data_IF_227076374083
#
_entry.id   IF_227076374083
#
_cell.length_a   1.000
_cell.length_b   1.000
_cell.length_c   1.000
_cell.angle_alpha   90.00
_cell.angle_beta   90.00
_cell.angle_gamma   90.00
#
_symmetry.space_group_name_H-M   'P 1'
#
loop_
_entity.id
_entity.type
_entity.pdbx_description
1 polymer ?
#
# COMPACT_ATOMS: atom_id res chain seq x y z
N UNK A 1 10.57 26.43 5.79
CA UNK A 1 11.08 25.09 5.46
C UNK A 1 9.50 24.29 5.96
N UNK A 2 9.63 23.38 4.69
CA UNK A 2 8.07 22.50 4.70
C UNK A 2 8.53 20.89 5.12
N UNK A 3 8.44 20.56 6.83
CA UNK A 3 8.28 19.62 7.43
C UNK A 3 7.30 18.37 6.62
N UNK A 4 8.02 17.03 6.44
CA UNK A 4 7.07 15.81 5.94
C UNK A 4 7.32 14.51 7.04
N UNK A 5 6.70 13.75 7.49
CA UNK A 5 7.39 12.60 7.28
C UNK A 5 6.40 11.01 7.05
N UNK A 6 7.16 10.33 7.52
CA UNK A 6 6.27 9.08 7.63
C UNK A 6 6.68 8.11 8.78
N UNK A 7 5.56 7.94 8.69
CA UNK A 7 4.92 6.83 10.36
C UNK A 7 4.87 5.42 10.74
N UNK A 8 5.36 4.78 11.26
CA UNK A 8 5.27 3.37 11.14
C UNK A 8 5.80 2.58 12.23
N UNK A 9 5.43 1.46 12.59
CA UNK A 9 6.29 0.41 13.70
C UNK A 9 6.07 -1.04 13.01
N UNK A 10 7.01 -1.48 12.45
CA UNK A 10 8.74 -0.40 12.40
C UNK A 10 8.72 0.14 11.35
N UNK A 11 10.18 0.87 11.67
CA UNK A 11 9.91 2.11 10.51
C UNK A 11 11.09 2.84 10.05
N UNK A 12 12.23 1.98 10.37
CA UNK A 12 13.85 1.85 10.79
C UNK A 12 14.26 1.85 8.96
N UNK A 13 13.70 0.77 8.43
CA UNK A 13 14.04 0.24 7.36
C UNK A 13 12.95 0.80 5.73
N UNK A 14 12.58 2.40 6.13
CA UNK A 14 11.57 2.55 5.10
C UNK A 14 12.43 3.15 4.69
N UNK A 15 12.64 3.62 3.34
CA UNK A 15 12.99 4.61 1.82
C UNK A 15 12.78 5.87 1.69
N UNK A 16 11.73 5.61 2.31
CA UNK A 16 10.90 6.81 1.66
C UNK A 16 11.71 8.20 1.89
N UNK A 17 12.31 8.69 3.19
CA UNK A 17 13.49 9.24 3.72
C UNK A 17 14.60 9.72 2.32
N UNK A 18 14.88 8.68 2.33
CA UNK A 18 16.62 8.36 1.06
C UNK A 18 15.62 9.26 0.06
N UNK A 19 14.22 8.62 -0.43
CA UNK A 19 13.58 8.88 -1.91
C UNK A 19 12.85 10.46 -1.65
N UNK A 20 12.41 10.93 -0.99
CA UNK A 20 12.10 12.35 -0.86
C UNK A 20 13.17 13.61 -0.42
N UNK A 21 14.70 13.16 -0.13
CA UNK A 21 15.41 13.84 0.13
C UNK A 21 15.68 13.88 -1.23
N UNK A 22 16.22 12.98 -2.30
CA UNK A 22 16.78 12.94 -3.99
C UNK A 22 15.53 13.72 -4.30
N UNK A 23 14.00 13.77 -4.21
CA UNK A 23 13.12 14.64 -4.92
C UNK A 23 13.31 15.86 -4.63
N UNK A 24 13.24 15.98 -3.19
CA UNK A 24 13.45 17.66 -2.68
C UNK A 24 14.84 18.17 -3.31
N UNK A 25 16.08 17.62 -3.17
CA UNK A 25 17.05 17.95 -4.03
C UNK A 25 17.07 18.28 -5.58
N UNK A 26 16.51 17.52 -5.93
CA UNK A 26 16.41 17.31 -7.82
C UNK A 26 15.54 18.78 -7.69
N UNK A 27 14.42 18.72 -7.21
CA UNK A 27 13.36 20.27 -7.56
C UNK A 27 13.47 21.10 -6.66
N UNK A 28 14.96 21.72 -6.46
CA UNK A 28 15.30 22.41 -5.53
C UNK A 28 14.01 22.45 -4.57
N UNK A 29 13.76 21.64 -3.74
CA UNK A 29 12.46 22.09 -2.78
C UNK A 29 12.81 22.14 -1.25
N UNK A 30 12.78 23.56 -0.23
CA UNK A 30 13.20 23.61 0.84
C UNK A 30 12.13 22.72 1.87
N UNK A 31 12.54 21.73 1.92
CA UNK A 31 12.01 20.36 2.82
C UNK A 31 12.92 19.47 3.87
N UNK A 32 12.08 19.12 4.76
CA UNK A 32 12.86 18.20 5.93
C UNK A 32 11.83 16.67 5.46
N UNK A 33 12.27 15.68 4.83
CA UNK A 33 11.36 14.38 5.08
C UNK A 33 11.77 13.68 6.09
N UNK A 34 11.50 13.41 7.33
CA UNK A 34 11.82 12.23 8.18
C UNK A 34 11.49 11.13 8.69
N UNK A 35 11.82 10.03 8.90
CA UNK A 35 10.86 8.66 9.83
C UNK A 35 10.67 9.33 11.12
N UNK A 36 9.22 8.33 11.61
CA UNK A 36 8.94 9.17 12.81
C UNK A 36 8.15 7.31 13.48
N UNK A 37 8.80 6.75 14.36
CA UNK A 37 7.79 5.47 15.44
C UNK A 37 7.18 5.98 15.68
N UNK A 38 5.79 5.20 15.76
CA UNK A 38 4.41 5.32 16.73
C UNK A 38 4.49 4.25 17.12
N UNK A 39 4.25 4.09 18.26
CA UNK A 39 3.92 2.75 18.86
C UNK A 39 2.91 2.14 18.93
N UNK A 40 1.66 2.96 19.68
CA UNK A 40 0.46 3.20 19.81
C UNK A 40 -0.39 4.63 19.23
N UNK A 41 -2.40 3.97 19.59
CA UNK A 41 -2.97 5.01 18.84
C UNK A 41 -2.80 6.36 19.78
N UNK A 42 -2.22 6.41 21.04
CA UNK A 42 -1.86 7.61 22.35
C UNK A 42 -1.02 8.89 21.58
N UNK A 43 0.05 7.89 20.82
CA UNK A 43 1.09 8.68 20.41
C UNK A 43 0.88 8.62 19.25
N UNK A 44 0.11 8.47 18.32
CA UNK A 44 -0.04 8.55 17.16
C UNK A 44 -1.40 10.13 17.03
N UNK A 45 -2.69 9.71 17.79
CA UNK A 45 -3.20 11.59 18.09
C UNK A 45 -2.16 12.33 18.53
N UNK A 46 -1.58 12.36 19.63
CA UNK A 46 -0.78 13.27 20.13
C UNK A 46 0.24 13.62 19.03
N UNK A 47 0.68 13.14 18.01
CA UNK A 47 2.01 13.52 17.06
C UNK A 47 1.16 13.75 15.75
N UNK A 48 -0.21 13.25 15.47
CA UNK A 48 -0.93 14.14 14.42
C UNK A 48 -1.32 15.67 14.79
N UNK A 49 -1.78 15.66 15.80
CA UNK A 49 -2.07 17.11 16.82
C UNK A 49 -1.00 18.11 17.05
N UNK A 50 0.02 17.42 17.34
CA UNK A 50 1.42 18.38 16.87
C UNK A 50 2.17 19.01 16.19
N UNK A 51 2.25 17.69 14.41
CA UNK A 51 2.15 18.26 13.13
C UNK A 51 0.95 19.08 12.58
N UNK A 52 -0.47 19.41 13.20
CA UNK A 52 -1.06 20.19 12.67
C UNK A 52 -0.28 21.72 13.32
N UNK A 53 -0.14 21.73 14.68
CA UNK A 53 0.36 22.71 15.14
C UNK A 53 1.69 23.56 14.93
N UNK A 54 2.42 22.73 14.80
CA UNK A 54 3.71 23.15 13.91
C UNK A 54 3.58 22.68 12.42
N UNK A 55 2.69 22.86 11.74
CA UNK A 55 2.43 23.09 10.50
C UNK A 55 2.97 22.37 9.37
N UNK A 56 2.88 21.28 9.76
CA UNK A 56 3.71 20.16 8.89
C UNK A 56 2.90 19.98 7.65
N UNK A 57 3.31 19.94 6.54
CA UNK A 57 2.51 20.03 5.43
C UNK A 57 1.88 18.21 5.11
N UNK A 58 2.87 17.48 4.96
CA UNK A 58 2.10 16.19 5.08
C UNK A 58 2.96 15.32 5.58
N UNK A 59 2.39 13.84 5.77
CA UNK A 59 2.68 12.78 6.68
C UNK A 59 2.11 11.38 5.54
N UNK A 60 3.07 10.85 5.46
CA UNK A 60 3.07 9.07 4.38
C UNK A 60 2.59 7.98 6.01
N UNK A 61 1.64 7.32 5.66
CA UNK A 61 1.68 6.52 6.94
C UNK A 61 1.87 5.25 6.45
N UNK A 62 2.27 4.05 7.07
CA UNK A 62 2.93 2.70 6.77
C UNK A 62 2.26 1.99 8.10
N UNK A 63 2.11 0.77 8.02
CA UNK A 63 1.66 -0.15 8.88
C UNK A 63 2.13 0.24 10.43
N UNK A 64 1.39 -0.26 11.30
CA UNK A 64 -0.08 -0.94 11.33
C UNK A 64 -0.83 0.44 11.34
N UNK A 65 -0.56 1.46 10.83
CA UNK A 65 -1.35 2.64 11.24
C UNK A 65 -2.32 3.28 10.23
N UNK A 66 -2.56 2.81 9.36
CA UNK A 66 -3.24 3.12 8.29
C UNK A 66 -4.93 3.37 8.30
N UNK A 67 -5.33 2.34 9.25
CA UNK A 67 -6.71 2.31 9.43
C UNK A 67 -6.98 2.65 10.79
N UNK A 68 -6.05 3.19 12.09
CA UNK A 68 -6.28 3.49 13.03
C UNK A 68 -5.86 5.69 12.74
N UNK A 69 -5.09 5.79 11.67
CA UNK A 69 -5.05 7.40 11.53
C UNK A 69 -6.65 8.13 10.89
N UNK A 70 -8.16 7.48 10.30
CA UNK A 70 -8.91 7.67 9.77
C UNK A 70 -9.61 8.53 11.14
N UNK A 71 -9.58 8.35 12.39
CA UNK A 71 -10.43 9.05 13.19
C UNK A 71 -9.76 10.31 13.30
N UNK A 72 -8.30 10.81 12.86
CA UNK A 72 -7.62 12.31 12.99
C UNK A 72 -7.43 12.76 11.90
N UNK A 73 -8.68 12.66 11.03
CA UNK A 73 -8.73 13.45 9.54
C UNK A 73 -9.92 14.21 9.58
N UNK A 74 -10.04 15.17 9.00
CA UNK A 74 -11.29 16.03 8.63
C UNK A 74 -12.22 15.75 7.55
N UNK A 75 -11.73 15.60 6.49
CA UNK A 75 -12.11 15.14 5.37
C UNK A 75 -11.29 13.63 4.81
N UNK A 76 -12.14 12.62 3.94
CA UNK A 76 -11.70 11.41 3.86
C UNK A 76 -11.78 11.37 2.47
N UNK A 77 -10.70 11.20 1.50
CA UNK A 77 -10.55 10.88 -0.09
C UNK A 77 -11.83 9.72 -0.36
N UNK A 78 -12.45 9.92 -1.71
CA UNK A 78 -13.36 8.59 -1.61
C UNK A 78 -12.25 7.07 -1.82
N UNK A 79 -11.38 6.98 -2.23
CA UNK A 79 -10.70 5.89 -2.08
C UNK A 79 -9.93 5.17 -0.90
N UNK A 80 -9.56 6.36 -0.08
CA UNK A 80 -9.55 5.93 1.29
C UNK A 80 -11.03 5.85 2.28
N UNK A 81 -11.68 6.52 1.98
CA UNK A 81 -13.39 6.18 2.53
C UNK A 81 -13.60 4.83 2.74
N UNK A 82 -13.72 4.03 1.14
CA UNK A 82 -14.04 2.80 0.50
C UNK A 82 -13.49 1.98 1.10
N UNK A 83 -11.99 1.44 1.21
CA UNK A 83 -10.90 1.16 1.91
C UNK A 83 -10.98 0.94 2.98
N UNK A 84 -11.23 1.67 3.79
CA UNK A 84 -11.09 2.61 5.97
C UNK A 84 -9.30 2.26 5.39
N UNK A 85 -8.77 2.53 4.86
CA UNK A 85 -7.41 2.65 4.75
C UNK A 85 -6.90 4.09 4.44
N UNK A 86 -5.86 5.30 5.04
CA UNK A 86 -5.51 6.16 4.84
C UNK A 86 -3.47 5.63 4.62
N UNK A 87 -2.88 6.32 3.47
CA UNK A 87 -1.41 5.99 3.60
C UNK A 87 -0.89 7.84 3.75
N UNK A 88 -1.98 8.37 3.41
CA UNK A 88 -1.37 9.98 2.55
C UNK A 88 -1.73 10.84 3.49
N UNK A 89 -1.52 11.86 5.05
CA UNK A 89 -2.23 13.21 5.04
C UNK A 89 -1.68 14.34 4.60
N UNK A 90 -2.64 15.50 4.37
CA UNK A 90 -2.27 16.57 3.82
C UNK A 90 -2.83 17.28 4.58
N UNK A 91 -2.00 18.98 5.37
CA UNK A 91 -2.21 19.39 6.10
C UNK A 91 -2.56 20.58 5.08
N UNK A 92 -3.76 21.41 5.05
CA UNK A 92 -4.09 22.23 4.47
C UNK A 92 -5.17 23.28 5.52
N UNK A 93 -5.49 24.38 5.13
CA UNK A 93 -5.85 25.26 5.74
C UNK A 93 -7.12 24.74 7.22
N UNK A 94 -6.15 24.57 8.19
CA UNK A 94 -6.72 23.82 9.11
C UNK A 94 -7.27 22.82 9.49
N UNK A 95 -7.50 22.25 8.16
CA UNK A 95 -7.92 20.97 8.16
C UNK A 95 -6.88 19.36 7.64
N UNK A 96 -7.10 18.56 8.10
CA UNK A 96 -6.35 17.48 7.71
C UNK A 96 -7.18 16.49 6.88
N UNK A 97 -6.31 16.07 5.56
CA UNK A 97 -7.15 15.33 4.74
C UNK A 97 -6.32 14.14 4.64
N UNK A 98 -7.13 12.48 4.75
CA UNK A 98 -6.65 11.99 4.34
C UNK A 98 -6.70 10.85 2.99
N UNK A 99 -5.70 10.65 2.54
CA UNK A 99 -5.50 9.84 0.98
C UNK A 99 -5.32 8.04 1.14
N UNK A 100 -5.71 7.63 0.39
CA UNK A 100 -5.11 6.25 0.23
C UNK A 100 -4.36 5.86 -1.35
N UNK A 101 -3.08 6.87 -1.53
CA UNK A 101 -2.56 6.94 -2.60
C UNK A 101 -1.91 5.43 -3.02
N UNK A 102 -1.75 4.37 -1.77
CA UNK A 102 -1.33 2.97 -2.70
C UNK A 102 -2.37 2.54 -3.70
N UNK A 103 -3.47 2.89 -3.91
CA UNK A 103 -4.25 2.86 -5.01
C UNK A 103 -3.74 2.96 -6.35
N UNK A 104 -3.49 4.28 -6.48
CA UNK A 104 -2.40 4.75 -7.51
C UNK A 104 -1.71 4.01 -7.73
N UNK A 105 -0.35 3.72 -6.72
CA UNK A 105 0.42 2.91 -6.64
C UNK A 105 0.27 1.67 -7.61
N UNK A 106 -0.58 1.30 -6.68
CA UNK A 106 -0.91 -0.68 -7.49
C UNK A 106 -0.79 -0.08 -9.35
N UNK A 107 -1.97 0.80 -9.57
CA UNK A 107 -2.40 0.75 -10.78
C UNK A 107 -1.38 1.43 -11.59
N UNK A 108 -0.32 1.94 -10.98
CA UNK A 108 0.61 1.83 -11.76
C UNK A 108 1.96 1.05 -12.19
N UNK A 109 1.55 0.21 -11.00
CA UNK A 109 2.66 -1.11 -11.46
C UNK A 109 1.84 -2.37 -11.99
N UNK A 110 0.57 -2.50 -12.11
CA UNK A 110 -0.18 -3.46 -13.22
C UNK A 110 0.12 -3.02 -14.77
N UNK A 111 -0.22 -1.00 -14.40
CA UNK A 111 -0.14 -0.73 -15.96
C UNK A 111 1.44 -0.84 -16.47
N UNK A 112 2.71 -0.25 -16.25
CA UNK A 112 3.84 -0.37 -16.29
C UNK A 112 4.15 -1.82 -16.85
N UNK A 113 3.98 -3.08 -16.03
CA UNK A 113 3.60 -4.42 -16.21
C UNK A 113 2.76 -5.02 -17.22
N UNK A 114 2.11 -4.00 -17.74
CA UNK A 114 1.29 -4.49 -18.79
C UNK A 114 0.39 -5.80 -18.04
N UNK A 115 0.16 -5.79 -16.91
CA UNK A 115 -0.46 -6.83 -16.91
C UNK A 115 -2.67 -6.70 -16.90
N UNK A 116 -2.98 -7.82 -17.72
CA UNK A 116 -4.36 -7.92 -17.76
C UNK A 116 -5.14 -9.06 -16.31
N UNK A 117 -5.49 -8.34 -15.12
CA UNK A 117 -6.42 -8.93 -14.35
C UNK A 117 -7.74 -9.49 -14.22
N UNK A 118 -8.52 -9.15 -15.35
CA UNK A 118 -10.06 -9.29 -15.62
C UNK A 118 -10.28 -10.63 -15.93
N UNK A 119 -9.96 -11.37 -16.69
CA UNK A 119 -9.94 -12.98 -16.61
C UNK A 119 -9.09 -13.68 -15.37
N UNK A 120 -8.86 -13.41 -14.40
CA UNK A 120 -8.09 -14.50 -13.64
C UNK A 120 -8.44 -14.43 -12.22
N UNK A 121 -8.05 -15.33 -11.28
CA UNK A 121 -8.59 -15.62 -9.91
C UNK A 121 -7.05 -15.07 -9.63
N UNK A 122 -7.03 -14.38 -8.33
CA UNK A 122 -6.74 -13.61 -7.31
C UNK A 122 -6.34 -13.69 -6.35
N UNK A 123 -5.81 -14.63 -5.25
CA UNK A 123 -5.12 -14.75 -4.17
C UNK A 123 -4.37 -13.50 -3.81
N UNK A 124 -4.82 -13.47 -2.75
CA UNK A 124 -4.54 -12.09 -1.52
C UNK A 124 -3.99 -12.48 -0.63
N UNK A 125 -2.35 -12.53 0.10
CA UNK A 125 -2.59 -13.24 0.99
C UNK A 125 -2.13 -11.71 2.38
N UNK A 126 -3.18 -11.43 3.23
CA UNK A 126 -2.87 -10.27 4.25
C UNK A 126 -4.35 -9.96 4.70
N UNK A 127 -4.11 -9.08 5.78
CA UNK A 127 -5.41 -8.77 6.24
C UNK A 127 -5.91 -7.13 6.35
N UNK A 128 -4.63 -6.16 6.23
CA UNK A 128 -4.45 -4.87 6.33
C UNK A 128 -5.09 -4.55 5.52
N UNK A 129 -4.63 -2.82 5.70
CA UNK A 129 -4.96 -1.47 4.64
C UNK A 129 -4.48 -1.70 2.98
N UNK A 130 -3.42 -2.34 3.09
CA UNK A 130 -2.95 -2.27 2.01
C UNK A 130 -3.60 -3.61 0.82
N UNK A 131 -4.18 -4.59 1.88
CA UNK A 131 -4.99 -5.90 1.44
C UNK A 131 -6.27 -5.36 0.62
N UNK A 132 -6.88 -3.78 2.06
CA UNK A 132 -8.04 -3.75 1.26
C UNK A 132 -7.95 -2.32 0.16
N UNK A 133 -6.50 -2.01 0.09
CA UNK A 133 -6.86 -1.10 -1.34
C UNK A 133 -6.58 -1.84 -2.35
N UNK A 134 -5.98 -3.23 -2.63
CA UNK A 134 -5.92 -4.12 -3.60
C UNK A 134 -6.91 -4.55 -4.32
N UNK A 135 -8.02 -5.46 -3.37
CA UNK A 135 -9.17 -5.26 -2.90
C UNK A 135 -9.97 -4.42 -3.98
N UNK A 136 -9.90 -3.16 -3.75
CA UNK A 136 -10.71 -2.41 -4.12
C UNK A 136 -10.57 -1.97 -5.46
N UNK A 137 -9.15 -2.18 -5.76
CA UNK A 137 -8.49 -1.78 -7.36
C UNK A 137 -9.15 -3.33 -8.37
N UNK A 138 -9.26 -4.66 -7.55
CA UNK A 138 -9.50 -5.70 -8.42
C UNK A 138 -11.07 -5.66 -8.96
N UNK A 139 -11.29 -5.37 -7.70
CA UNK A 139 -13.53 -4.62 -8.00
C UNK A 139 -13.57 -4.11 -9.11
N UNK A 140 -12.72 -3.02 -9.04
CA UNK A 140 -12.51 -1.90 -10.09
C UNK A 140 -12.20 -2.40 -11.34
N UNK A 141 -11.43 -3.07 -11.63
CA UNK A 141 -10.98 -3.84 -12.67
C UNK A 141 -11.93 -5.06 -13.47
N UNK A 142 -13.37 -5.40 -12.41
CA UNK A 142 -14.20 -5.87 -12.74
C UNK A 142 -13.12 -7.76 -12.66
N UNK A 143 -12.43 -7.84 -11.82
CA UNK A 143 -12.58 -9.30 -11.70
C UNK A 143 -13.03 -10.05 -11.12
N UNK A 144 -13.41 -10.95 -11.83
CA UNK A 144 -14.31 -12.40 -11.36
C UNK A 144 -14.27 -12.74 -10.08
N UNK A 145 -13.21 -13.55 -9.33
CA UNK A 145 -13.10 -14.15 -8.43
C UNK A 145 -11.31 -13.03 -7.36
N UNK A 146 -11.39 -12.94 -5.99
CA UNK A 146 -10.42 -12.63 -5.44
C UNK A 146 -10.91 -13.46 -4.25
N UNK A 147 -9.64 -13.96 -3.61
CA UNK A 147 -9.51 -15.08 -2.62
C UNK A 147 -8.60 -14.52 -1.93
N UNK A 148 -9.13 -14.67 -0.42
CA UNK A 148 -8.34 -14.04 0.73
C UNK A 148 -7.43 -15.16 1.72
N UNK A 149 -6.20 -15.14 1.69
CA UNK A 149 -5.73 -15.72 2.92
C UNK A 149 -4.71 -15.21 3.61
N UNK A 150 -5.25 -15.12 4.61
CA UNK A 150 -4.57 -14.87 5.93
C UNK A 150 -4.74 -15.57 7.53
N UNK A 151 -3.78 -15.34 8.75
CA UNK A 151 -4.20 -15.91 9.75
C UNK A 151 -4.93 -15.29 10.50
N UNK A 152 -5.42 -14.21 10.48
CA UNK A 152 -6.47 -13.64 10.72
C UNK A 152 -7.63 -13.69 10.57
N UNK A 153 -8.35 -14.62 10.81
CA UNK A 153 -10.06 -14.87 10.36
C UNK A 153 -10.85 -14.18 10.66
N UNK A 154 -10.50 -13.54 11.70
CA UNK A 154 -11.70 -12.24 12.04
C UNK A 154 -11.53 -10.98 11.35
N UNK A 155 -10.07 -10.86 10.66
CA UNK A 155 -10.42 -9.25 9.90
C UNK A 155 -10.92 -10.16 8.61
N UNK A 156 -10.51 -10.83 7.96
CA UNK A 156 -10.86 -11.27 6.39
C UNK A 156 -11.86 -11.55 6.90
N UNK A 157 -13.08 -11.70 7.71
CA UNK A 157 -14.31 -11.94 7.60
C UNK A 157 -15.37 -10.57 7.51
N UNK A 158 -14.03 -9.66 8.46
CA UNK A 158 -14.65 -8.03 8.81
C UNK A 158 -14.52 -7.34 7.12
N UNK A 159 -12.95 -7.45 6.36
CA UNK A 159 -13.06 -6.73 5.45
C UNK A 159 -13.92 -7.39 4.17
N UNK A 160 -14.30 -8.67 4.19
CA UNK A 160 -15.45 -9.26 2.75
C UNK A 160 -16.91 -8.78 3.48
N UNK A 161 -17.18 -8.42 4.76
CA UNK A 161 -18.42 -7.68 5.32
C UNK A 161 -17.86 -5.83 4.36
N UNK A 162 -16.91 -5.42 5.01
CA UNK A 162 -16.80 -3.62 4.41
C UNK A 162 -16.97 -3.94 2.80
N UNK A 163 -16.89 -5.02 2.02
CA UNK A 163 -16.45 -4.90 0.41
C UNK A 163 -17.94 -5.22 0.13
N UNK A 164 -18.78 -6.08 0.95
CA UNK A 164 -20.22 -6.69 0.00
C UNK A 164 -20.97 -5.45 -0.83
N UNK A 165 -21.03 -4.05 -0.26
CA UNK A 165 -21.78 -3.43 -0.82
C UNK A 165 -21.29 -2.66 -2.25
N UNK A 166 -19.87 -3.31 -2.39
CA UNK A 166 -18.75 -2.31 -3.46
C UNK A 166 -18.55 -3.17 -4.64
N UNK A 167 -18.89 -4.84 -4.44
CA UNK A 167 -18.71 -6.22 -5.29
C UNK A 167 -18.95 -6.19 -6.80
N UNK A 168 -20.12 -5.53 -7.13
CA UNK A 168 -20.25 -5.62 -8.36
C UNK A 168 -20.31 -6.96 -9.31
N UNK A 169 -19.59 -6.92 -9.91
CA UNK A 169 -19.31 -8.12 -10.37
C UNK A 169 -18.38 -9.23 -10.02
N UNK A 170 -17.60 -8.91 -9.03
CA UNK A 170 -16.93 -9.77 -8.59
C UNK A 170 -16.95 -10.75 -7.16
N UNK A 171 -16.58 -11.70 -6.84
CA UNK A 171 -16.67 -12.88 -6.16
C UNK A 171 -15.41 -12.11 -5.39
N UNK A 172 -15.54 -12.10 -3.40
CA UNK A 172 -15.31 -11.70 -2.67
C UNK A 172 -14.82 -13.18 -1.21
N UNK A 173 -14.07 -14.00 -1.35
CA UNK A 173 -14.13 -15.01 -0.81
C UNK A 173 -12.91 -15.45 0.48
N UNK A 174 -13.07 -15.93 1.75
CA UNK A 174 -11.40 -16.58 1.81
C UNK A 174 -11.26 -18.08 1.10
N UNK A 175 -10.24 -18.13 0.85
CA UNK A 175 -9.53 -19.47 0.00
C UNK A 175 -10.21 -20.69 0.97
N UNK A 176 -10.44 -21.74 -0.06
CA UNK A 176 -11.20 -22.94 0.61
C UNK A 176 -10.83 -23.82 -0.64
N UNK A 177 -11.50 -25.48 0.12
CA UNK A 177 -11.18 -26.37 -1.00
C UNK A 177 -11.90 -26.79 -2.68
N UNK A 178 -12.99 -25.17 -2.69
CA UNK A 178 -13.69 -25.16 -3.45
C UNK A 178 -13.37 -24.04 -4.65
N UNK A 179 -12.27 -23.16 -4.16
CA UNK A 179 -11.67 -22.15 -4.78
C UNK A 179 -11.17 -22.05 -6.13
N UNK A 180 -12.08 -21.70 -6.96
CA UNK A 180 -11.29 -22.18 -8.33
C UNK A 180 -9.73 -21.43 -8.87
N UNK A 181 -8.82 -22.37 -8.36
CA UNK A 181 -7.59 -21.79 -8.34
C UNK A 181 -6.54 -21.95 -10.04
N UNK A 182 -7.66 -22.09 -11.32
CA UNK A 182 -7.23 -22.13 -12.41
C UNK A 182 -6.39 -20.80 -12.75
N UNK A 183 -5.54 -20.10 -13.80
CA UNK A 183 -5.38 -19.07 -14.22
C UNK A 183 -4.41 -18.05 -12.84
N UNK A 184 -4.74 -18.35 -12.02
CA UNK A 184 -4.14 -17.85 -10.67
C UNK A 184 -3.14 -16.46 -10.66
N UNK A 185 -3.14 -15.56 -9.91
CA UNK A 185 -2.22 -14.73 -9.81
C UNK A 185 -2.02 -14.91 -8.12
N UNK A 186 -0.48 -14.31 -7.98
CA UNK A 186 -0.66 -14.73 -6.41
C UNK A 186 -0.20 -12.70 -5.96
N UNK A 187 -0.84 -12.26 -4.40
CA UNK A 187 -0.61 -10.79 -4.42
C UNK A 187 -0.33 -10.97 -3.23
N UNK A 188 1.22 -10.56 -2.66
CA UNK A 188 1.53 -11.01 -1.07
C UNK A 188 1.58 -8.89 -0.61
N UNK A 189 0.97 -9.00 0.31
CA UNK A 189 0.38 -8.00 0.88
C UNK A 189 1.02 -8.06 2.62
N UNK A 190 1.98 -8.83 2.95
CA UNK A 190 2.08 -8.99 4.21
C UNK A 190 3.47 -8.43 4.13
N UNK A 191 3.72 -8.17 5.41
CA UNK A 191 5.36 -7.66 5.93
C UNK A 191 5.90 -9.08 5.75
N UNK A 192 5.59 -10.32 5.62
CA UNK A 192 6.48 -11.58 5.07
C UNK A 192 7.99 -11.14 4.08
N UNK A 193 9.12 -10.99 4.57
CA UNK A 193 10.24 -11.15 3.95
C UNK A 193 10.79 -9.74 4.31
N UNK A 194 10.27 -8.75 5.58
CA UNK A 194 11.10 -7.48 5.56
C UNK A 194 12.07 -7.55 6.52
N UNK A 195 12.06 -8.72 7.54
CA UNK A 195 12.90 -9.12 8.52
C UNK A 195 12.89 -10.53 8.16
N UNK A 196 14.07 -10.85 8.61
CA UNK A 196 14.72 -12.54 8.99
C UNK A 196 13.81 -13.35 9.71
N UNK A 197 12.89 -12.64 11.11
CA UNK A 197 11.84 -13.13 12.02
C UNK A 197 10.48 -13.24 11.92
N UNK A 198 10.02 -12.93 10.43
CA UNK A 198 9.02 -12.99 10.30
C UNK A 198 8.37 -14.61 9.69
N UNK A 199 7.45 -14.49 10.77
CA UNK A 199 6.95 -15.90 11.16
C UNK A 199 6.52 -16.54 9.40
N UNK A 200 7.05 -17.53 9.16
CA UNK A 200 6.81 -18.22 8.15
C UNK A 200 5.28 -18.98 7.68
N UNK A 201 5.03 -19.28 8.56
CA UNK A 201 3.50 -20.01 8.57
C UNK A 201 2.30 -19.76 8.00
N UNK A 202 2.21 -19.16 7.33
CA UNK A 202 1.39 -18.70 6.27
C UNK A 202 2.07 -19.19 4.63
N UNK A 203 2.63 -19.57 4.50
CA UNK A 203 3.44 -20.07 3.37
C UNK A 203 2.94 -21.44 3.26
N UNK A 204 2.83 -22.32 4.26
CA UNK A 204 2.29 -23.30 3.99
C UNK A 204 1.34 -23.67 3.89
N UNK A 205 0.04 -22.57 3.82
CA UNK A 205 -1.09 -22.41 3.55
C UNK A 205 -1.05 -22.22 1.93
N UNK A 206 -0.31 -21.78 1.46
CA UNK A 206 -0.10 -20.86 -0.05
C UNK A 206 -0.38 -22.25 -1.03
N UNK A 207 -1.38 -22.39 -2.01
CA UNK A 207 -1.45 -23.07 -2.64
C UNK A 207 -0.13 -23.10 -3.14
N UNK A 208 -0.29 -24.55 -3.66
CA UNK A 208 1.28 -25.16 -4.03
C UNK A 208 0.92 -25.42 -6.07
N UNK A 209 0.75 -24.04 -6.57
CA UNK A 209 -0.02 -24.26 -7.97
C UNK A 209 1.22 -23.16 -8.89
N UNK A 210 1.44 -23.59 -10.38
CA UNK A 210 1.68 -22.56 -11.05
C UNK A 210 0.62 -21.18 -11.17
N UNK A 211 1.57 -20.35 -10.69
CA UNK A 211 0.93 -18.67 -11.04
C UNK A 211 0.91 -18.07 -12.52
N UNK A 212 -0.09 -17.56 -12.73
CA UNK A 212 0.40 -16.40 -13.84
C UNK A 212 1.36 -15.41 -13.67
N UNK A 213 1.12 -15.07 -12.04
CA UNK A 213 1.78 -13.99 -12.22
C UNK A 213 2.09 -13.77 -10.30
N UNK A 214 3.20 -13.44 -9.37
CA UNK A 214 3.24 -13.09 -8.28
C UNK A 214 4.33 -11.68 -8.16
N UNK A 215 2.97 -11.19 -7.72
CA UNK A 215 3.30 -9.85 -7.15
C UNK A 215 3.49 -9.68 -5.37
N UNK A 216 4.44 -9.49 -5.60
CA UNK A 216 5.11 -8.84 -3.80
C UNK A 216 5.43 -7.50 -3.55
N UNK A 217 4.33 -6.97 -2.95
CA UNK A 217 4.22 -5.12 -2.54
C UNK A 217 5.20 -4.50 -1.93
N UNK A 218 6.19 -5.66 -1.48
CA UNK A 218 7.00 -5.00 -0.71
C UNK A 218 8.25 -4.94 -1.86
N UNK A 219 9.14 -3.80 -1.80
CA UNK A 219 10.38 -3.38 -2.73
C UNK A 219 11.76 -3.56 -1.75
N UNK A 220 11.57 -4.26 -0.81
CA UNK A 220 13.34 -4.64 0.06
C UNK A 220 13.99 -5.69 0.20
N UNK A 221 13.22 -6.67 -0.44
CA UNK A 221 13.97 -7.97 -0.21
C UNK A 221 12.97 -8.84 -1.49
N UNK A 222 14.09 -10.19 -1.84
CA UNK A 222 13.64 -11.18 -2.51
C UNK A 222 12.79 -12.25 -1.21
N UNK A 223 11.42 -11.93 -1.46
CA UNK A 223 10.13 -12.89 -0.40
C UNK A 223 10.48 -14.31 -0.63
N UNK A 224 10.40 -15.14 -0.54
CA UNK A 224 9.95 -16.94 -0.47
C UNK A 224 8.95 -16.74 -1.41
N UNK A 225 7.94 -15.98 -1.51
CA UNK A 225 7.00 -15.88 -2.65
C UNK A 225 7.27 -15.61 -3.65
N UNK A 226 8.21 -14.95 -4.35
CA UNK A 226 8.99 -15.17 -5.48
C UNK A 226 9.47 -16.85 -5.72
N UNK A 227 9.86 -17.35 -5.24
CA UNK A 227 10.45 -18.43 -5.27
C UNK A 227 8.55 -19.64 -5.48
N UNK A 228 7.65 -19.11 -5.43
CA UNK A 228 6.39 -19.96 -6.21
C UNK A 228 6.62 -20.15 -7.87
N UNK A 229 6.63 -21.24 -8.01
CA UNK A 229 6.41 -21.59 -9.79
C UNK A 229 5.68 -20.44 -10.47
N UNK A 230 5.91 -19.84 -11.69
CA UNK A 230 4.86 -18.77 -11.97
C UNK A 230 5.64 -18.42 -13.52
N UNK A 231 4.35 -17.63 -14.56
CA UNK A 231 5.38 -17.67 -15.89
C UNK A 231 6.03 -15.66 -15.43
N UNK A 232 5.71 -15.04 -14.37
CA UNK A 232 5.91 -13.49 -14.10
C UNK A 232 6.04 -13.25 -12.49
N UNK A 233 7.11 -12.73 -12.21
CA UNK A 233 7.31 -12.32 -10.94
C UNK A 233 7.49 -10.94 -11.04
N UNK A 234 6.52 -10.19 -9.76
CA UNK A 234 7.06 -8.22 -10.09
C UNK A 234 7.55 -7.85 -8.22
N UNK A 235 8.08 -7.59 -8.00
CA UNK A 235 8.56 -6.55 -6.54
C UNK A 235 7.39 -4.95 -6.84
N UNK A 236 7.36 -4.85 -5.45
CA UNK A 236 6.67 -3.41 -5.06
C UNK A 236 7.26 -1.71 -5.16
N UNK A 237 8.21 -2.10 -5.88
CA UNK A 237 9.09 -0.50 -6.35
C UNK A 237 8.73 0.46 -6.47
N UNK A 238 8.14 -0.28 -7.77
CA UNK A 238 7.13 0.77 -8.78
C UNK A 238 5.85 1.61 -8.04
N UNK A 239 4.92 0.49 -7.30
CA UNK A 239 4.26 1.01 -6.24
C UNK A 239 4.82 1.85 -5.02
N UNK A 240 5.67 1.50 -4.71
CA UNK A 240 6.67 2.45 -3.53
C UNK A 240 6.71 3.93 -4.34
N UNK A 241 7.04 4.13 -5.30
CA UNK A 241 7.60 5.21 -6.10
C UNK A 241 6.38 5.74 -6.73
N UNK A 242 5.22 5.47 -6.96
CA UNK A 242 4.45 6.06 -7.33
C UNK A 242 3.54 6.77 -6.61
N UNK A 243 3.30 5.94 -5.74
CA UNK A 243 2.10 6.04 -4.20
C UNK A 243 3.10 7.40 -3.83
N UNK A 244 4.38 7.78 -3.26
CA UNK A 244 5.25 8.91 -3.26
C UNK A 244 4.96 10.19 -3.78
N UNK A 245 5.32 9.60 -5.36
CA UNK A 245 5.15 10.94 -6.49
C UNK A 245 3.71 11.45 -6.01
N UNK A 246 2.60 10.65 -5.84
CA UNK A 246 1.21 11.00 -5.65
C UNK A 246 0.89 11.78 -4.40
N UNK A 247 2.15 11.19 -3.23
CA UNK A 247 2.16 12.06 -2.18
C UNK A 247 2.55 13.28 -2.46
N UNK A 248 3.65 13.40 -3.12
CA UNK A 248 4.03 14.38 -3.51
C UNK A 248 3.11 15.94 -4.12
N UNK A 249 2.55 15.26 -5.51
CA UNK A 249 1.77 16.16 -5.32
C UNK A 249 0.50 16.51 -5.07
N UNK A 250 0.00 15.90 -4.51
CA UNK A 250 -0.99 16.42 -3.15
C UNK A 250 -0.73 17.32 -2.48
N UNK A 251 0.59 17.08 -1.90
CA UNK A 251 1.25 18.32 -0.66
C UNK A 251 1.36 19.70 -1.58
N UNK A 252 1.65 19.28 -2.63
CA UNK A 252 2.03 20.33 -3.30
C UNK A 252 1.11 21.14 -4.30
N UNK A 253 -0.10 20.47 -4.15
CA UNK A 253 -1.58 21.02 -5.35
C UNK A 253 -1.01 20.88 -6.45
N UNK A 254 -0.22 20.37 -7.32
CA UNK A 254 0.12 20.56 -8.46
C UNK A 254 0.94 18.93 -9.05
N UNK A 255 1.07 18.76 -10.48
CA UNK A 255 1.50 18.01 -11.32
C UNK A 255 3.09 17.75 -10.64
N UNK A 256 4.15 18.34 -10.37
CA UNK A 256 5.55 18.54 -9.66
C UNK A 256 6.08 17.23 -10.32
N UNK A 257 5.60 15.80 -9.80
CA UNK A 257 6.37 14.46 -10.14
C UNK A 257 6.47 14.58 -11.63
N UNK A 258 5.47 14.91 -12.15
CA UNK A 258 6.05 14.92 -13.82
C UNK A 258 7.73 15.53 -14.09
N UNK A 259 8.29 16.10 -13.40
CA UNK A 259 9.90 16.77 -13.77
C UNK A 259 10.19 15.74 -13.38
N UNK A 260 9.74 14.88 -12.63
CA UNK A 260 11.00 13.51 -12.29
C UNK A 260 11.30 12.61 -13.45
N UNK A 261 12.32 12.08 -13.40
CA UNK A 261 12.78 10.86 -14.00
C UNK A 261 12.22 9.23 -13.48
N UNK A 262 11.47 8.59 -13.32
CA UNK A 262 10.96 7.36 -13.02
C UNK A 262 12.08 6.64 -13.02
N UNK A 263 12.80 6.28 -14.06
CA UNK A 263 14.13 5.30 -13.59
C UNK A 263 15.15 5.57 -12.79
N UNK A 264 15.20 7.03 -12.83
CA UNK A 264 16.56 7.40 -12.30
C UNK A 264 16.21 7.43 -10.39
N UNK A 265 14.32 7.25 -10.17
CA UNK A 265 14.20 6.72 -9.03
C UNK A 265 14.10 5.08 -8.27
N UNK A 266 13.57 4.60 -9.62
CA UNK A 266 13.65 3.16 -9.44
C UNK A 266 15.89 2.96 -9.06
N UNK A 267 16.21 3.08 -9.74
CA UNK A 267 17.77 2.79 -9.43
C UNK A 267 18.20 3.13 -7.71
N UNK A 268 17.62 4.13 -7.32
CA UNK A 268 17.76 4.69 -6.24
C UNK A 268 17.47 3.63 -4.98
N UNK A 269 17.11 2.27 -5.47
CA UNK A 269 15.97 1.64 -4.77
C UNK A 269 16.75 0.39 -4.82
N UNK A 270 17.75 0.18 -5.64
CA UNK A 270 18.20 -0.99 -6.30
C UNK A 270 19.58 -1.12 -5.16
#
# INVERSE_FOLDING_TARGET
MNNFFVIGNPINHSKSPMLFKYIFDTLNIKGIYSSKLISNQHTLKSFIHHCKQIKVKGINITMPLKEDSIPYTDIIDPIAKITKSINCLHFIDDKIIGYNNDYYGFSQLIKLNHLNLEHTNNIIIGSGGSTRTIILYLIKQKVKNIYLLSRNKKNTLQIIKDFTGHLEQSNLNRIDNNSDLKNCNLINCTPIGLSENTNIDILSNVPKIHYRTIIDINYHITTNYLNFASDKTIDGKSMFIFQALKSLDIWFESNISNKLDYQHLEQLLC
#
